data_IF_723708618279
#
_entry.id   IF_723708618279
#
_cell.length_a   1.000
_cell.length_b   1.000
_cell.length_c   1.000
_cell.angle_alpha   90.00
_cell.angle_beta   90.00
_cell.angle_gamma   90.00
#
_symmetry.space_group_name_H-M   'P 1'
#
loop_
_entity.id
_entity.type
_entity.pdbx_description
1 polymer ?
#
# COMPACT_ATOMS: atom_id res chain seq x y z
N UNK A 1 11.75 -5.45 6.65
CA UNK A 1 10.20 -4.43 6.04
C UNK A 1 10.11 -6.08 4.81
N UNK A 2 8.56 -6.31 5.21
CA UNK A 2 8.10 -6.99 3.86
C UNK A 2 8.39 -6.82 2.41
N UNK A 3 8.63 -7.53 1.33
CA UNK A 3 8.83 -7.24 0.11
C UNK A 3 7.48 -6.91 -0.85
N UNK A 4 6.33 -6.70 -0.42
CA UNK A 4 5.47 -6.13 -0.70
C UNK A 4 5.51 -4.47 -0.23
N UNK A 5 5.95 -4.45 1.09
CA UNK A 5 5.85 -2.67 1.25
C UNK A 5 7.25 -2.20 0.88
N UNK A 6 8.33 -2.57 0.32
CA UNK A 6 8.99 -2.11 -0.19
C UNK A 6 8.86 -1.25 -1.54
N UNK A 7 7.93 -2.62 -2.53
CA UNK A 7 7.83 -2.31 -3.81
C UNK A 7 6.50 -1.22 -3.67
N UNK A 8 5.67 -1.51 -3.13
CA UNK A 8 4.89 -0.19 -2.60
C UNK A 8 5.26 1.42 -2.88
N UNK A 9 6.38 0.81 -1.77
CA UNK A 9 7.25 2.79 -1.72
C UNK A 9 7.34 3.13 -2.78
N UNK A 10 8.34 2.46 -3.95
CA UNK A 10 9.13 2.22 -4.74
C UNK A 10 8.39 2.85 -6.24
N UNK A 11 7.22 2.11 -6.29
CA UNK A 11 6.00 2.04 -7.23
C UNK A 11 5.34 3.68 -7.13
N UNK A 12 4.83 4.12 -5.77
CA UNK A 12 4.55 5.44 -4.96
C UNK A 12 5.17 6.38 -6.12
N UNK A 13 6.39 6.50 -5.51
CA UNK A 13 7.67 7.45 -5.40
C UNK A 13 7.76 7.69 -7.23
N UNK A 14 7.92 6.34 -7.54
CA UNK A 14 8.70 6.49 -9.20
C UNK A 14 7.61 7.13 -9.77
N UNK A 15 6.03 6.60 -9.59
CA UNK A 15 5.00 7.19 -10.58
C UNK A 15 4.35 8.35 -10.03
N UNK A 16 4.48 8.88 -9.06
CA UNK A 16 4.51 10.17 -8.34
C UNK A 16 3.01 10.25 -7.59
N UNK A 17 2.73 9.00 -7.24
CA UNK A 17 1.20 8.68 -6.78
C UNK A 17 1.59 8.98 -5.22
N UNK A 18 0.38 9.22 -4.64
CA UNK A 18 -0.07 10.24 -3.57
C UNK A 18 -0.24 8.51 -2.71
N UNK A 19 0.02 8.90 -1.35
CA UNK A 19 -0.53 8.00 -0.38
C UNK A 19 -2.08 7.90 -0.07
N UNK A 20 -3.12 9.44 -0.02
CA UNK A 20 -3.97 9.25 -0.36
C UNK A 20 -4.72 8.39 -1.17
N UNK A 21 -4.34 8.59 -2.21
CA UNK A 21 -5.26 8.15 -3.37
C UNK A 21 -5.22 6.15 -3.41
N UNK A 22 -3.87 5.92 -2.97
CA UNK A 22 -3.70 4.36 -2.47
C UNK A 22 -4.79 3.70 -1.17
N UNK A 23 -4.73 4.39 -0.19
CA UNK A 23 -5.25 4.31 1.01
C UNK A 23 -6.75 4.29 0.68
N UNK A 24 -7.69 5.47 -0.32
CA UNK A 24 -8.50 5.80 -0.64
C UNK A 24 -9.21 4.20 -1.45
N UNK A 25 -8.35 4.04 -2.82
CA UNK A 25 -8.41 2.49 -3.48
C UNK A 25 -8.43 1.41 -2.61
N UNK A 26 -7.79 1.70 -1.90
CA UNK A 26 -8.07 0.00 -0.37
C UNK A 26 -9.06 -0.01 0.67
N UNK A 27 -10.21 1.55 0.87
CA UNK A 27 -11.05 1.40 1.20
C UNK A 27 -10.76 1.30 2.88
N UNK A 28 -9.53 2.06 3.04
CA UNK A 28 -9.11 2.04 4.53
C UNK A 28 -8.62 3.34 5.04
N UNK A 29 -8.58 4.00 6.36
CA UNK A 29 -7.86 5.29 7.03
C UNK A 29 -6.78 5.27 6.24
N UNK A 30 -6.09 7.05 6.68
CA UNK A 30 -5.08 7.32 6.03
C UNK A 30 -3.88 6.53 7.23
N UNK A 31 -4.06 6.42 7.96
CA UNK A 31 -3.88 6.24 9.80
C UNK A 31 -3.26 4.89 9.51
N UNK A 32 -4.34 3.83 8.83
CA UNK A 32 -3.91 2.08 9.05
C UNK A 32 -3.05 2.11 7.77
N UNK A 33 -3.25 2.51 6.52
CA UNK A 33 -2.38 2.69 5.47
C UNK A 33 -1.09 3.01 5.92
N UNK A 34 -0.87 3.71 7.15
CA UNK A 34 0.75 4.80 7.95
C UNK A 34 1.07 3.32 8.62
N UNK A 35 0.53 3.45 9.47
CA UNK A 35 0.80 1.94 10.36
C UNK A 35 1.11 0.91 9.82
N UNK A 36 0.13 0.05 8.67
CA UNK A 36 0.77 -0.80 7.46
C UNK A 36 2.50 -0.48 6.72
N UNK A 37 2.56 0.78 6.22
CA UNK A 37 4.00 1.24 5.66
C UNK A 37 5.09 0.87 6.65
N UNK A 38 4.96 1.31 7.97
CA UNK A 38 5.74 1.98 9.11
C UNK A 38 5.85 0.20 9.42
N UNK A 39 5.39 -0.96 9.39
CA UNK A 39 5.00 -2.00 9.92
C UNK A 39 4.50 -2.21 11.04
N UNK A 40 3.85 -0.95 11.50
CA UNK A 40 3.51 -1.40 13.18
C UNK A 40 1.80 -2.51 13.34
N UNK A 41 1.39 -2.46 11.79
CA UNK A 41 0.05 -3.23 11.23
C UNK A 41 -0.01 -3.63 10.26
N UNK A 42 -0.65 -5.07 10.31
CA UNK A 42 -0.96 -5.98 9.22
C UNK A 42 -1.91 -5.86 8.22
N UNK A 43 -2.14 -5.74 7.15
CA UNK A 43 -3.40 -5.45 6.12
C UNK A 43 -3.55 -7.29 6.23
N UNK A 44 -4.75 -7.21 5.77
CA UNK A 44 -5.93 -8.08 5.83
C UNK A 44 -5.48 -8.56 4.23
N UNK A 45 -5.50 -9.97 4.11
CA UNK A 45 -4.75 -10.70 2.33
C UNK A 45 -5.73 -9.66 1.44
N UNK A 46 -7.10 -9.48 1.58
CA UNK A 46 -7.73 -8.70 0.28
C UNK A 46 -7.39 -7.68 -0.12
N UNK A 47 -6.73 -6.99 1.16
CA UNK A 47 -6.24 -5.58 0.68
C UNK A 47 -4.76 -5.65 0.12
N UNK A 48 -4.09 -6.74 0.39
CA UNK A 48 -2.46 -6.68 -0.34
C UNK A 48 -2.88 -7.34 -1.76
N UNK A 49 -4.27 -8.22 -2.19
CA UNK A 49 -4.37 -8.57 -3.41
C UNK A 49 -4.86 -6.94 -4.14
N UNK A 50 -5.67 -6.46 -3.24
CA UNK A 50 -6.25 -5.15 -3.93
C UNK A 50 -5.06 -4.35 -4.56
N UNK A 51 -4.09 -4.23 -3.67
CA UNK A 51 -2.57 -3.01 -3.76
C UNK A 51 -2.00 -3.94 -5.09
N UNK A 52 -1.45 -5.47 -5.23
CA UNK A 52 -1.13 -5.75 -6.22
C UNK A 52 -1.71 -5.34 -7.37
N UNK A 53 -3.19 -5.81 -7.25
CA UNK A 53 -4.19 -5.62 -8.46
C UNK A 53 -4.36 -3.94 -9.06
N UNK A 54 -4.11 -2.80 -8.27
CA UNK A 54 -4.25 -1.50 -8.60
C UNK A 54 -2.52 -0.66 -8.90
N UNK A 55 -1.45 -1.54 -8.57
CA UNK A 55 -0.16 -1.02 -8.78
C UNK A 55 0.23 -1.88 -9.71
N UNK A 56 -0.06 -2.99 -10.46
CA UNK A 56 0.46 -4.09 -11.19
C UNK A 56 1.34 -4.32 -10.64
N UNK A 57 1.86 -4.90 -9.59
CA UNK A 57 2.97 -5.72 -8.71
C UNK A 57 2.78 -7.09 -8.80
N UNK A 58 3.92 -7.63 -8.67
CA UNK A 58 3.15 -9.13 -8.40
C UNK A 58 3.92 -9.75 -6.86
#
# INVERSE_FOLDING_TARGET
>A
MSEVRENVREVLKQNGIKHKWLHEQLGISKSHFSHWLRGERDLKQDHINKIKEVLKIN
#
